data_IF_952563112326
#
_entry.id   IF_952563112326
#
_cell.length_a   1.000
_cell.length_b   1.000
_cell.length_c   1.000
_cell.angle_alpha   90.00
_cell.angle_beta   90.00
_cell.angle_gamma   90.00
#
_symmetry.space_group_name_H-M   'P 1'
#
loop_
_entity.id
_entity.type
_entity.pdbx_description
1 polymer ?
#
# COMPACT_ATOMS: atom_id res chain seq x y z
N UNK A 1 -23.28 -35.05 -28.26
CA UNK A 1 -22.12 -34.61 -27.48
C UNK A 1 -22.53 -34.75 -25.89
N UNK A 2 -21.59 -35.62 -25.45
CA UNK A 2 -22.11 -36.38 -23.97
C UNK A 2 -22.28 -35.43 -23.02
N UNK A 3 -22.97 -35.60 -22.15
CA UNK A 3 -23.12 -34.71 -21.23
C UNK A 3 -21.91 -34.10 -20.00
N UNK A 4 -21.18 -35.15 -20.20
CA UNK A 4 -19.84 -35.03 -19.61
C UNK A 4 -18.97 -34.10 -19.80
N UNK A 5 -18.46 -33.75 -21.34
CA UNK A 5 -17.72 -32.73 -22.06
C UNK A 5 -18.87 -31.52 -21.67
N UNK A 6 -19.95 -31.11 -21.62
CA UNK A 6 -20.70 -30.07 -21.31
C UNK A 6 -20.36 -29.34 -20.22
N UNK A 7 -20.72 -30.83 -18.90
CA UNK A 7 -20.37 -29.96 -17.35
C UNK A 7 -18.93 -29.76 -17.47
N UNK A 8 -17.44 -29.78 -17.85
CA UNK A 8 -16.06 -29.72 -17.97
C UNK A 8 -16.30 -28.64 -18.43
N UNK A 9 -16.76 -28.00 -19.68
CA UNK A 9 -16.57 -26.56 -20.16
C UNK A 9 -17.58 -25.74 -19.16
N UNK A 10 -18.44 -25.85 -18.81
CA UNK A 10 -18.62 -25.32 -17.32
C UNK A 10 -18.24 -24.62 -16.49
N UNK A 11 -17.18 -25.73 -16.10
CA UNK A 11 -16.22 -25.38 -14.72
C UNK A 11 -15.34 -24.67 -15.24
N UNK A 12 -14.64 -24.91 -16.66
CA UNK A 12 -13.43 -24.35 -17.06
C UNK A 12 -14.13 -22.51 -17.15
N UNK A 13 -15.09 -22.28 -17.67
CA UNK A 13 -15.68 -21.01 -17.87
C UNK A 13 -16.36 -20.39 -16.43
N UNK A 14 -16.24 -21.42 -15.47
CA UNK A 14 -16.65 -20.59 -14.29
C UNK A 14 -15.23 -20.37 -13.79
N UNK A 15 -14.07 -21.09 -13.38
CA UNK A 15 -13.17 -20.67 -13.24
C UNK A 15 -12.44 -19.23 -13.84
N UNK A 16 -12.78 -18.88 -15.11
CA UNK A 16 -12.14 -17.87 -15.73
C UNK A 16 -12.95 -17.00 -15.00
N UNK A 17 -13.93 -16.73 -15.07
CA UNK A 17 -14.88 -15.47 -13.70
C UNK A 17 -13.95 -15.17 -12.20
N UNK A 18 -13.60 -15.84 -11.80
CA UNK A 18 -12.64 -15.93 -10.75
C UNK A 18 -11.20 -15.03 -10.95
N UNK A 19 -11.04 -14.80 -11.93
CA UNK A 19 -9.53 -14.62 -12.80
C UNK A 19 -9.35 -12.52 -12.84
N UNK A 20 -11.21 -12.71 -12.95
CA UNK A 20 -11.53 -10.92 -13.42
C UNK A 20 -11.33 -10.26 -12.34
N UNK A 21 -11.12 -10.42 -11.13
CA UNK A 21 -10.93 -8.76 -9.95
C UNK A 21 -10.06 -8.91 -9.52
N UNK A 22 -8.95 -8.40 -10.35
CA UNK A 22 -7.58 -8.03 -9.78
C UNK A 22 -8.39 -5.89 -10.05
N UNK A 23 -7.99 -6.29 -8.84
CA UNK A 23 -8.39 -4.48 -8.23
C UNK A 23 -6.85 -3.77 -8.98
N UNK A 24 -6.99 -3.24 -9.88
CA UNK A 24 -5.91 -2.40 -10.61
C UNK A 24 -5.25 -0.89 -9.56
N UNK A 25 -4.53 -1.71 -8.31
CA UNK A 25 -3.42 -0.59 -8.14
C UNK A 25 -2.65 -0.17 -9.14
N UNK A 26 -3.50 0.71 -9.26
CA UNK A 26 -2.39 1.92 -10.10
C UNK A 26 -1.67 2.74 -8.64
N UNK A 27 -0.86 2.28 -8.50
CA UNK A 27 0.34 2.66 -7.99
C UNK A 27 0.95 3.57 -9.21
N UNK A 28 0.76 5.18 -8.79
CA UNK A 28 1.62 6.15 -9.42
C UNK A 28 2.92 6.13 -8.65
N UNK A 29 3.85 5.59 -9.57
CA UNK A 29 5.01 5.65 -8.93
C UNK A 29 5.48 7.00 -9.72
N UNK A 30 5.26 8.32 -8.93
CA UNK A 30 5.60 9.85 -8.67
C UNK A 30 7.34 9.40 -8.57
N UNK A 31 7.69 9.92 -9.23
CA UNK A 31 9.32 9.68 -8.90
C UNK A 31 10.16 10.26 -7.48
N UNK A 32 10.95 9.11 -7.07
CA UNK A 32 11.52 9.14 -5.42
C UNK A 32 11.65 10.40 -4.76
N UNK A 33 12.21 11.73 -6.27
CA UNK A 33 13.07 12.42 -5.84
C UNK A 33 11.89 13.25 -4.68
N UNK A 34 10.87 13.62 -5.33
CA UNK A 34 10.10 14.62 -5.07
C UNK A 34 9.72 14.34 -3.33
N UNK A 35 9.44 12.81 -2.97
CA UNK A 35 8.90 12.98 -1.37
C UNK A 35 10.59 12.55 -0.61
N UNK A 36 11.69 12.89 -0.98
CA UNK A 36 12.88 13.10 -0.55
C UNK A 36 13.79 14.39 0.79
N UNK A 37 12.41 15.15 -0.01
CA UNK A 37 12.33 16.65 1.16
C UNK A 37 11.63 16.49 2.11
N UNK A 38 10.26 15.68 2.02
CA UNK A 38 9.10 15.46 3.21
C UNK A 38 9.91 14.39 3.66
N UNK A 39 10.84 13.46 3.43
CA UNK A 39 11.48 12.39 4.17
C UNK A 39 12.42 13.41 5.31
N UNK A 40 12.92 14.18 4.67
CA UNK A 40 14.22 15.01 5.64
C UNK A 40 13.46 15.81 6.22
N UNK A 41 12.29 16.56 6.19
CA UNK A 41 11.57 17.44 7.10
C UNK A 41 11.16 17.09 7.94
N UNK A 42 10.89 15.62 7.99
CA UNK A 42 9.54 14.84 8.63
C UNK A 42 10.67 14.41 9.86
N UNK A 43 11.49 13.56 9.15
CA UNK A 43 12.65 13.21 10.30
C UNK A 43 13.21 14.24 11.06
N UNK A 44 13.59 15.31 10.19
CA UNK A 44 13.78 16.38 11.51
C UNK A 44 12.81 16.57 12.51
N UNK A 45 11.98 16.58 12.48
CA UNK A 45 10.86 17.00 13.41
C UNK A 45 10.73 16.06 14.52
N UNK A 46 11.11 14.69 14.18
CA UNK A 46 11.01 13.00 14.87
C UNK A 46 11.87 13.74 15.73
N UNK A 47 13.79 14.20 15.16
CA UNK A 47 14.75 14.66 16.07
C UNK A 47 14.61 15.90 16.83
N UNK A 48 14.12 17.02 16.47
CA UNK A 48 14.16 18.30 17.09
C UNK A 48 12.58 18.56 18.01
N UNK A 49 11.82 18.58 17.51
CA UNK A 49 10.15 18.04 18.49
C UNK A 49 10.05 17.25 19.48
N UNK A 50 11.18 16.10 19.49
CA UNK A 50 11.08 15.12 20.39
C UNK A 50 10.35 14.57 20.29
N UNK A 51 9.33 13.73 18.67
CA UNK A 51 8.46 13.17 18.92
C UNK A 51 8.62 11.51 18.56
N UNK A 52 8.15 10.90 19.14
CA UNK A 52 8.06 9.54 19.51
C UNK A 52 7.97 8.78 17.87
N UNK A 53 7.13 9.09 17.30
CA UNK A 53 7.03 8.48 15.53
C UNK A 53 5.45 9.01 15.23
N UNK A 54 5.71 9.38 13.77
CA UNK A 54 4.67 9.62 12.77
C UNK A 54 4.50 8.73 11.71
N UNK A 55 2.79 8.98 11.48
CA UNK A 55 3.01 7.88 9.69
C UNK A 55 1.81 8.79 9.34
N UNK A 56 2.39 9.25 8.23
CA UNK A 56 1.79 10.13 6.49
C UNK A 56 1.56 9.19 5.73
N UNK A 57 0.49 9.86 4.73
CA UNK A 57 -0.25 9.44 3.62
C UNK A 57 -0.86 10.17 2.98
N UNK A 58 -0.04 10.54 1.71
CA UNK A 58 -0.39 11.97 0.71
C UNK A 58 -1.49 11.57 -0.17
N UNK A 59 -2.30 11.67 -0.24
CA UNK A 59 -3.22 11.12 -1.55
C UNK A 59 -3.29 11.93 -2.67
N UNK A 60 -3.37 11.86 -4.04
CA UNK A 60 -4.02 12.34 -5.04
C UNK A 60 -5.85 12.22 -5.81
N UNK A 61 -6.11 12.54 -5.23
CA UNK A 61 -7.49 12.31 -4.91
C UNK A 61 -8.32 11.22 -4.69
N UNK A 62 -8.56 10.12 -4.91
CA UNK A 62 -8.68 8.82 -4.38
C UNK A 62 -7.38 7.55 -4.25
N UNK A 63 -6.66 8.05 -4.57
CA UNK A 63 -4.97 7.16 -4.24
C UNK A 63 -4.02 8.12 -3.76
N UNK A 64 -3.69 6.82 -3.12
CA UNK A 64 -2.51 7.20 -1.65
C UNK A 64 -1.02 7.16 -2.76
N UNK A 65 -0.89 8.03 -2.82
CA UNK A 65 0.85 8.65 -3.97
C UNK A 65 1.87 8.28 -2.83
N UNK A 66 1.81 8.56 -1.65
CA UNK A 66 2.76 8.81 -0.68
C UNK A 66 2.30 7.67 0.71
N UNK A 67 3.42 6.99 0.97
CA UNK A 67 2.56 6.65 2.55
C UNK A 67 4.54 6.05 3.65
N UNK A 68 4.33 6.97 4.56
CA UNK A 68 5.79 6.34 5.66
C UNK A 68 5.26 7.00 6.80
N UNK A 69 5.94 5.72 7.61
CA UNK A 69 6.14 5.86 8.72
C UNK A 69 7.47 5.86 9.24
N UNK A 70 7.91 7.09 10.55
CA UNK A 70 9.25 7.89 10.86
C UNK A 70 8.54 7.67 12.47
N UNK A 71 10.20 7.41 12.85
CA UNK A 71 10.05 6.92 14.15
C UNK A 71 9.50 5.53 14.63
N UNK A 72 9.45 5.76 15.98
CA UNK A 72 8.72 4.52 16.42
C UNK A 72 7.05 4.38 16.99
N UNK A 73 6.40 3.58 17.02
CA UNK A 73 4.70 3.21 17.77
C UNK A 73 5.05 2.96 18.99
N UNK A 74 6.14 2.65 19.87
CA UNK A 74 5.98 2.16 21.02
C UNK A 74 7.58 2.59 21.36
N UNK A 75 7.93 3.19 22.26
CA UNK A 75 9.07 3.97 22.91
C UNK A 75 9.99 3.04 23.66
N UNK A 76 9.07 1.91 24.16
CA UNK A 76 10.19 0.81 25.53
C UNK A 76 10.16 -0.13 24.28
N UNK A 77 9.48 -0.54 23.40
CA UNK A 77 9.42 -1.93 22.26
C UNK A 77 10.48 -1.26 21.25
N UNK A 78 10.75 -0.25 20.86
CA UNK A 78 11.21 0.26 19.86
C UNK A 78 10.81 0.21 18.58
N UNK A 79 9.48 -0.81 18.31
CA UNK A 79 8.63 -0.78 17.51
C UNK A 79 8.59 0.20 16.55
N UNK A 80 8.95 0.00 15.63
CA UNK A 80 8.77 1.11 14.51
C UNK A 80 7.65 1.36 14.05
N UNK A 81 7.79 2.61 13.65
CA UNK A 81 5.95 3.25 12.62
C UNK A 81 5.71 2.52 11.88
N UNK A 82 4.93 1.52 11.35
CA UNK A 82 4.10 1.32 10.19
C UNK A 82 3.16 1.92 9.74
N UNK A 83 3.33 2.38 8.03
CA UNK A 83 2.19 2.38 7.61
C UNK A 83 1.07 1.29 7.23
N UNK A 84 -0.12 1.17 7.19
CA UNK A 84 -1.01 0.23 6.68
C UNK A 84 -1.48 0.76 5.76
N UNK A 85 -0.62 -0.03 4.53
CA UNK A 85 -0.93 -0.11 3.40
C UNK A 85 -0.28 -1.81 2.83
#
# INVERSE_FOLDING_TARGET
>A
MTTKQFTFWMIIAFLMIIVSFKKSEHSAQMDNGDFQKIDTYLQSIIDTANVSGLAIAITSGPEVVYSKGFGVTNIETKKKAETWI
#
